data_IF_696379891804
#
_entry.id   IF_696379891804
#
_cell.length_a   1.000
_cell.length_b   1.000
_cell.length_c   1.000
_cell.angle_alpha   90.00
_cell.angle_beta   90.00
_cell.angle_gamma   90.00
#
_symmetry.space_group_name_H-M   'P 1'
#
loop_
_entity.id
_entity.type
_entity.pdbx_description
1 polymer ?
#
# COMPACT_ATOMS: atom_id res chain seq x y z
N UNK A 1 -76.76 -2.77 -14.93
CA UNK A 1 -76.79 -1.42 -14.60
C UNK A 1 -75.04 -0.71 -14.63
N UNK A 2 -75.40 0.68 -14.43
CA UNK A 2 -73.92 1.11 -14.73
C UNK A 2 -72.81 1.74 -13.35
N UNK A 3 -71.98 2.00 -13.28
CA UNK A 3 -71.00 2.22 -12.76
C UNK A 3 -71.48 2.80 -11.23
N UNK A 4 -70.55 3.57 -10.16
CA UNK A 4 -69.15 3.33 -10.25
C UNK A 4 -68.58 2.82 -8.71
N UNK A 5 -67.58 2.60 -8.04
CA UNK A 5 -66.65 3.14 -7.41
C UNK A 5 -65.63 2.19 -6.97
N UNK A 6 -64.06 2.56 -6.39
CA UNK A 6 -63.13 3.59 -6.94
C UNK A 6 -62.35 3.04 -6.47
N UNK A 7 -61.09 3.72 -6.01
CA UNK A 7 -59.66 3.28 -5.09
C UNK A 7 -59.03 3.83 -4.40
N UNK A 8 -58.38 3.59 -3.47
CA UNK A 8 -57.53 4.43 -2.44
C UNK A 8 -56.37 3.80 -1.44
N UNK A 9 -55.11 4.22 -2.21
CA UNK A 9 -54.24 3.46 -1.64
C UNK A 9 -53.85 4.51 -0.68
N UNK A 10 -54.07 2.91 0.62
CA UNK A 10 -53.56 3.96 2.34
C UNK A 10 -52.48 3.94 3.10
N UNK A 11 -51.75 4.92 2.51
CA UNK A 11 -50.09 5.08 2.73
C UNK A 11 -49.36 4.31 3.62
N UNK A 12 -48.28 3.39 3.79
CA UNK A 12 -47.59 3.09 4.75
C UNK A 12 -46.71 3.78 5.40
N UNK A 13 -47.90 4.35 6.92
CA UNK A 13 -46.81 6.05 7.29
C UNK A 13 -45.48 5.40 7.74
N UNK A 14 -44.50 6.18 7.30
CA UNK A 14 -42.82 5.89 7.90
C UNK A 14 -43.32 7.12 8.98
N UNK A 15 -43.51 6.79 10.04
CA UNK A 15 -43.20 7.68 10.83
C UNK A 15 -41.63 7.59 11.64
N UNK A 16 -40.91 8.22 12.21
CA UNK A 16 -39.52 8.33 12.37
C UNK A 16 -39.07 6.80 12.82
N UNK A 17 -38.22 6.84 12.65
CA UNK A 17 -37.72 5.26 12.86
C UNK A 17 -37.05 5.42 13.98
N UNK A 18 -37.99 5.46 15.53
CA UNK A 18 -37.65 5.23 16.31
C UNK A 18 -36.28 3.96 16.03
N UNK A 19 -34.96 4.64 16.94
CA UNK A 19 -33.73 3.75 16.76
C UNK A 19 -34.56 1.98 17.23
N UNK A 20 -34.27 1.16 16.08
CA UNK A 20 -34.32 -0.23 16.14
C UNK A 20 -34.19 -0.40 17.57
N UNK A 21 -35.09 -1.03 18.95
CA UNK A 21 -34.26 -1.44 20.31
C UNK A 21 -33.55 -2.52 19.83
N UNK A 22 -31.82 -2.52 19.82
CA UNK A 22 -31.49 -3.52 19.67
C UNK A 22 -31.55 -4.27 20.53
N UNK A 23 -32.13 -5.40 19.96
CA UNK A 23 -32.38 -6.43 21.22
C UNK A 23 -30.89 -7.12 22.11
N UNK A 24 -30.93 -6.83 22.74
CA UNK A 24 -29.91 -7.44 23.79
C UNK A 24 -29.28 -8.59 23.39
N UNK A 25 -28.40 -8.98 22.42
CA UNK A 25 -27.70 -10.35 22.17
C UNK A 25 -27.51 -10.84 23.39
N UNK A 26 -28.74 -11.59 24.30
CA UNK A 26 -27.88 -12.50 25.68
C UNK A 26 -27.20 -13.80 24.28
N UNK A 27 -26.16 -13.50 24.32
CA UNK A 27 -25.38 -14.39 24.16
C UNK A 27 -25.28 -16.35 24.88
N UNK A 28 -26.27 -16.76 24.40
CA UNK A 28 -26.84 -18.07 25.06
C UNK A 28 -25.54 -18.79 25.62
N UNK A 29 -24.34 -18.74 25.26
CA UNK A 29 -22.95 -19.27 25.37
C UNK A 29 -22.26 -18.57 26.23
N UNK A 30 -22.16 -17.22 26.26
CA UNK A 30 -21.50 -16.64 27.33
C UNK A 30 -21.09 -17.49 28.44
N UNK A 31 -21.95 -17.95 29.08
CA UNK A 31 -21.72 -19.11 30.47
C UNK A 31 -21.55 -20.27 30.28
N UNK A 32 -21.35 -20.36 29.12
CA UNK A 32 -20.75 -22.10 28.76
C UNK A 32 -19.42 -22.22 29.12
N UNK A 33 -19.02 -23.36 29.38
CA UNK A 33 -17.66 -23.45 30.35
C UNK A 33 -16.47 -23.60 29.14
N UNK A 34 -17.09 -24.47 27.94
CA UNK A 34 -16.64 -24.47 26.35
C UNK A 34 -16.17 -22.97 26.43
N UNK A 35 -16.63 -21.99 25.94
CA UNK A 35 -16.70 -20.62 25.75
C UNK A 35 -15.99 -20.02 26.46
N UNK A 36 -16.18 -19.53 27.62
CA UNK A 36 -15.10 -19.58 28.75
C UNK A 36 -13.84 -19.90 28.53
N UNK A 37 -13.37 -21.02 28.42
CA UNK A 37 -12.19 -21.76 28.23
C UNK A 37 -11.61 -21.22 26.75
N UNK A 38 -12.41 -21.55 25.45
CA UNK A 38 -11.80 -20.81 24.72
C UNK A 38 -11.69 -18.92 24.51
N UNK A 39 -12.45 -18.24 25.45
CA UNK A 39 -11.83 -17.15 25.75
C UNK A 39 -10.67 -16.60 26.48
N UNK A 40 -10.47 -17.84 27.49
CA UNK A 40 -8.99 -17.83 27.54
C UNK A 40 -7.60 -18.22 26.95
N UNK A 41 -8.06 -18.96 25.95
CA UNK A 41 -6.96 -19.31 24.95
C UNK A 41 -6.93 -17.88 23.67
N UNK A 42 -8.04 -17.25 23.20
CA UNK A 42 -7.89 -16.36 22.64
C UNK A 42 -7.44 -15.42 23.17
N UNK A 43 -7.36 -14.91 24.36
CA UNK A 43 -6.92 -14.22 25.10
C UNK A 43 -5.31 -14.24 24.87
N UNK A 44 -4.87 -15.47 25.46
CA UNK A 44 -3.39 -15.86 25.46
C UNK A 44 -3.04 -15.87 23.87
N UNK A 45 -3.74 -16.45 22.69
CA UNK A 45 -2.96 -15.80 21.60
C UNK A 45 -2.90 -14.72 21.32
N UNK A 46 -3.88 -13.57 21.79
CA UNK A 46 -4.36 -12.04 21.39
C UNK A 46 -2.83 -11.37 22.18
N UNK A 47 -1.90 -12.05 23.13
CA UNK A 47 -1.22 -12.09 24.13
C UNK A 47 0.08 -11.77 23.33
N UNK A 48 0.54 -13.31 22.53
CA UNK A 48 1.17 -13.62 22.22
C UNK A 48 1.63 -12.57 20.61
N UNK A 49 0.38 -12.72 20.05
CA UNK A 49 0.50 -11.45 18.45
C UNK A 49 1.28 -10.18 19.01
N UNK A 50 0.67 -9.92 19.89
CA UNK A 50 1.32 -8.45 20.44
C UNK A 50 2.38 -8.74 20.80
N UNK A 51 3.12 -9.89 21.64
CA UNK A 51 4.86 -9.82 21.75
C UNK A 51 5.48 -9.76 19.80
N UNK A 52 4.82 -10.26 19.34
CA UNK A 52 5.42 -10.88 17.79
C UNK A 52 5.55 -9.50 16.79
N UNK A 53 4.35 -9.18 17.00
CA UNK A 53 4.24 -7.65 16.19
C UNK A 53 5.22 -6.44 16.88
N UNK A 54 5.96 -6.45 18.14
CA UNK A 54 6.48 -5.23 18.69
C UNK A 54 7.87 -6.24 18.72
N UNK A 55 8.18 -6.95 18.45
CA UNK A 55 9.57 -7.45 18.21
C UNK A 55 9.71 -7.68 16.80
N UNK A 56 8.85 -7.79 15.64
CA UNK A 56 8.83 -7.53 14.31
C UNK A 56 9.03 -6.06 14.12
N UNK A 57 8.42 -5.48 14.62
CA UNK A 57 8.43 -3.58 14.59
C UNK A 57 9.86 -3.33 15.06
N UNK A 58 10.43 -3.77 16.26
CA UNK A 58 12.08 -3.11 16.67
C UNK A 58 12.91 -4.13 15.23
N UNK A 59 12.41 -5.44 14.61
CA UNK A 59 13.44 -5.82 13.92
C UNK A 59 13.04 -5.31 12.32
N UNK A 60 12.25 -4.46 11.70
CA UNK A 60 12.32 -3.97 10.77
C UNK A 60 12.83 -2.10 11.39
N UNK A 61 12.48 -1.80 12.05
CA UNK A 61 12.88 -0.49 12.39
C UNK A 61 14.68 -0.76 12.36
N UNK A 62 15.09 -1.86 12.84
CA UNK A 62 16.49 -1.78 12.94
C UNK A 62 17.29 -2.13 11.33
N UNK A 63 16.40 -3.04 10.72
CA UNK A 63 17.13 -3.53 9.28
C UNK A 63 16.86 -2.01 8.11
N UNK A 64 15.60 -1.19 8.48
CA UNK A 64 15.63 -0.02 7.82
C UNK A 64 16.94 0.81 8.05
N UNK A 65 17.10 0.99 8.74
CA UNK A 65 18.45 2.10 8.62
C UNK A 65 19.26 1.40 8.43
N UNK A 66 19.71 -0.45 8.24
CA UNK A 66 20.83 -0.82 7.51
C UNK A 66 20.72 -0.36 5.98
N UNK A 67 19.53 -0.29 5.16
CA UNK A 67 19.24 -0.42 4.13
C UNK A 67 19.17 0.93 3.80
N UNK A 68 18.75 2.35 4.78
CA UNK A 68 19.04 3.13 4.30
C UNK A 68 19.82 3.99 3.65
N UNK A 69 21.29 3.84 3.71
CA UNK A 69 22.74 4.07 3.62
C UNK A 69 22.83 3.56 1.92
N UNK A 70 22.44 2.21 1.61
CA UNK A 70 22.68 1.26 -0.12
C UNK A 70 21.37 2.09 -0.39
N UNK A 71 20.08 2.64 -0.14
CA UNK A 71 19.22 2.64 -1.15
C UNK A 71 19.36 4.60 -1.39
N UNK A 72 20.10 5.37 -0.20
CA UNK A 72 20.74 6.60 -0.73
C UNK A 72 21.90 6.43 -1.89
N UNK A 73 22.56 5.42 -1.52
CA UNK A 73 23.62 5.32 -2.41
C UNK A 73 22.74 4.62 -4.06
N UNK A 74 21.75 4.05 -4.02
CA UNK A 74 21.65 3.80 -4.96
C UNK A 74 20.59 4.93 -5.76
N UNK A 75 20.03 5.66 -5.08
CA UNK A 75 19.07 7.46 -5.60
C UNK A 75 20.92 7.88 -6.64
N UNK A 76 21.59 8.13 -5.23
CA UNK A 76 22.56 9.02 -5.79
C UNK A 76 23.16 8.41 -6.90
N UNK A 77 23.26 7.27 -7.60
CA UNK A 77 23.87 6.45 -8.53
C UNK A 77 23.30 6.72 -10.02
N UNK A 78 21.57 7.00 -9.57
CA UNK A 78 20.57 7.03 -10.69
C UNK A 78 20.44 8.82 -11.24
N UNK A 79 20.95 9.63 -10.42
CA UNK A 79 20.81 11.05 -10.18
C UNK A 79 22.12 11.17 -10.98
N UNK A 80 23.60 10.68 -11.02
CA UNK A 80 24.56 10.87 -11.62
C UNK A 80 25.34 9.78 -12.80
N UNK A 81 25.51 10.92 -14.23
CA UNK A 81 25.26 10.22 -15.36
C UNK A 81 26.89 9.42 -15.55
N UNK A 82 28.21 10.33 -14.87
CA UNK A 82 29.22 10.06 -14.73
C UNK A 82 29.74 9.67 -13.47
N UNK A 83 30.44 8.30 -13.60
CA UNK A 83 31.26 7.55 -12.63
C UNK A 83 32.58 6.91 -12.78
N UNK A 84 33.54 7.77 -12.51
CA UNK A 84 34.96 7.00 -12.75
C UNK A 84 34.83 5.33 -11.49
N UNK A 85 35.35 4.46 -12.48
CA UNK A 85 35.50 3.15 -11.60
C UNK A 85 34.37 2.38 -11.51
N UNK A 86 33.13 2.17 -12.32
CA UNK A 86 32.05 1.17 -12.91
C UNK A 86 32.39 1.21 -14.29
N UNK A 87 33.68 0.17 -14.66
CA UNK A 87 33.76 0.04 -16.19
C UNK A 87 32.46 -0.93 -16.08
N UNK A 88 31.85 -0.47 -17.35
CA UNK A 88 30.89 -1.75 -18.09
C UNK A 88 31.84 -2.49 -18.43
N UNK A 89 31.66 -4.22 -18.52
CA UNK A 89 31.92 -4.90 -19.42
C UNK A 89 31.51 -4.93 -20.82
N UNK A 90 32.03 -5.13 -21.61
CA UNK A 90 31.86 -4.69 -23.02
C UNK A 90 30.57 -5.82 -23.54
N UNK A 91 29.08 -5.08 -23.09
CA UNK A 91 28.16 -5.47 -23.79
C UNK A 91 28.02 -5.19 -25.26
N UNK A 92 28.29 -6.58 -25.94
CA UNK A 92 28.36 -6.65 -27.52
C UNK A 92 26.67 -6.10 -28.15
N UNK A 93 26.19 -4.95 -28.09
CA UNK A 93 25.23 -4.77 -29.26
C UNK A 93 25.33 -2.89 -29.02
N UNK A 94 25.34 -2.59 -30.51
CA UNK A 94 25.63 -0.65 -30.18
C UNK A 94 24.25 -0.32 -30.63
N UNK A 95 24.21 0.86 -29.42
CA UNK A 95 23.90 2.55 -29.86
C UNK A 95 23.60 3.05 -28.90
N UNK A 96 25.28 3.94 -28.84
CA UNK A 96 25.64 5.11 -28.58
C UNK A 96 24.94 5.86 -29.15
N UNK A 97 23.66 6.57 -28.27
CA UNK A 97 22.80 7.63 -28.20
C UNK A 97 23.55 8.83 -27.39
N UNK A 98 24.78 9.04 -27.73
CA UNK A 98 25.50 10.47 -26.91
C UNK A 98 24.57 11.31 -27.40
N UNK A 99 23.80 11.76 -27.08
CA UNK A 99 23.20 13.28 -27.80
C UNK A 99 22.60 13.72 -26.23
N UNK A 100 23.59 14.89 -26.47
CA UNK A 100 23.20 16.39 -25.78
C UNK A 100 21.72 17.27 -26.16
N UNK A 101 20.73 16.02 -26.08
CA UNK A 101 19.66 16.72 -26.64
C UNK A 101 18.95 17.62 -25.51
N UNK A 102 18.49 18.70 -26.37
CA UNK A 102 17.22 19.96 -25.36
C UNK A 102 16.06 18.82 -24.70
N UNK A 103 16.20 18.13 -23.70
CA UNK A 103 15.18 17.17 -23.53
C UNK A 103 14.89 17.56 -21.76
N UNK A 104 13.53 17.23 -22.04
CA UNK A 104 12.50 17.04 -20.04
C UNK A 104 13.67 16.86 -19.18
N UNK A 105 13.63 17.31 -18.12
CA UNK A 105 14.44 17.00 -16.73
C UNK A 105 14.01 15.72 -16.72
N UNK A 106 15.12 14.54 -17.18
CA UNK A 106 14.74 12.86 -16.42
C UNK A 106 15.28 12.48 -14.98
N UNK A 107 14.35 12.23 -14.50
CA UNK A 107 14.30 11.92 -13.28
C UNK A 107 15.91 10.93 -12.89
N UNK A 108 15.67 10.29 -13.77
CA UNK A 108 17.07 8.90 -13.26
C UNK A 108 18.31 9.01 -14.51
N UNK A 109 19.08 10.41 -14.59
CA UNK A 109 19.88 10.59 -15.83
C UNK A 109 20.60 9.48 -16.26
N UNK A 110 21.37 8.70 -15.01
CA UNK A 110 22.23 7.53 -15.45
C UNK A 110 21.56 6.49 -16.15
N UNK A 111 20.25 6.13 -15.70
CA UNK A 111 19.25 4.87 -16.71
C UNK A 111 18.00 5.62 -16.61
N UNK A 112 17.81 6.58 -17.88
CA UNK A 112 16.29 7.10 -18.20
C UNK A 112 15.30 5.83 -18.19
N UNK A 113 14.05 6.51 -17.36
CA UNK A 113 13.09 5.82 -17.04
C UNK A 113 13.10 4.32 -16.32
N UNK A 114 14.19 4.20 -15.97
CA UNK A 114 14.02 3.22 -14.15
C UNK A 114 13.21 2.67 -13.64
N UNK A 115 12.40 3.90 -12.84
CA UNK A 115 11.25 3.56 -12.26
C UNK A 115 10.03 3.09 -12.66
N UNK A 116 10.15 3.79 -13.88
CA UNK A 116 8.78 3.21 -14.54
C UNK A 116 8.90 1.78 -14.94
N UNK A 117 10.36 1.22 -16.05
CA UNK A 117 10.64 -0.05 -16.13
C UNK A 117 10.58 -1.25 -14.76
N UNK A 118 11.01 -0.66 -13.74
CA UNK A 118 11.03 -1.15 -12.70
C UNK A 118 9.35 -1.34 -12.29
N UNK A 119 8.51 -0.64 -12.08
CA UNK A 119 6.95 -0.74 -11.69
C UNK A 119 6.01 -1.74 -13.05
N UNK A 120 6.52 -1.38 -13.91
CA UNK A 120 5.75 -2.36 -15.17
C UNK A 120 6.57 -3.78 -15.07
N UNK A 121 7.31 -4.12 -14.17
CA UNK A 121 7.76 -5.02 -14.25
C UNK A 121 7.43 -5.99 -12.45
N UNK A 122 6.55 -5.18 -12.01
CA UNK A 122 6.57 -5.63 -10.94
C UNK A 122 4.96 -6.39 -11.08
N UNK A 123 4.93 -7.62 -9.93
CA UNK A 123 3.31 -8.22 -9.87
C UNK A 123 2.85 -7.48 -9.08
N UNK A 124 2.94 -6.59 -8.64
CA UNK A 124 2.08 -5.29 -7.40
C UNK A 124 1.58 -4.29 -8.39
N UNK A 125 2.12 -4.04 -9.55
CA UNK A 125 1.85 -2.15 -10.16
C UNK A 125 1.51 -2.69 -11.71
N UNK A 126 2.17 -3.72 -12.61
CA UNK A 126 1.92 -3.87 -13.42
C UNK A 126 0.60 -3.90 -14.30
N UNK A 127 -0.81 -4.10 -13.53
CA UNK A 127 -2.30 -4.14 -13.87
C UNK A 127 -2.68 -2.64 -13.43
N UNK A 128 -1.97 -1.90 -12.54
CA UNK A 128 -2.33 -0.62 -11.98
C UNK A 128 -1.71 0.66 -13.23
N UNK A 129 -0.99 0.21 -14.25
CA UNK A 129 -0.56 1.37 -14.65
C UNK A 129 -1.05 1.45 -16.35
N UNK A 130 -1.33 2.63 -16.28
CA UNK A 130 -2.10 2.50 -18.01
C UNK A 130 -0.83 3.46 -18.82
N UNK A 131 -1.23 3.71 -19.87
CA UNK A 131 -0.14 4.25 -21.03
C UNK A 131 -0.41 5.80 -20.55
N UNK A 132 -1.17 6.47 -19.97
CA UNK A 132 -1.26 8.03 -19.51
C UNK A 132 -0.44 8.14 -18.52
N UNK A 133 -0.52 7.10 -17.77
CA UNK A 133 0.50 7.15 -16.71
C UNK A 133 2.30 7.17 -17.07
N UNK A 134 2.69 6.19 -18.23
CA UNK A 134 4.14 6.55 -18.25
C UNK A 134 4.77 8.34 -18.43
N UNK A 135 4.33 8.90 -19.24
CA UNK A 135 5.20 10.46 -19.32
C UNK A 135 5.07 10.58 -17.68
N UNK A 136 4.10 10.23 -16.83
CA UNK A 136 4.48 10.87 -15.19
C UNK A 136 5.44 9.93 -14.72
N UNK A 137 5.77 8.74 -14.89
CA UNK A 137 6.52 7.86 -14.12
C UNK A 137 8.07 8.03 -14.80
N UNK A 138 8.36 8.87 -15.76
CA UNK A 138 9.83 9.30 -16.62
C UNK A 138 10.23 10.74 -15.74
N UNK A 139 9.02 10.95 -14.61
CA UNK A 139 9.89 11.83 -13.75
C UNK A 139 9.66 11.42 -12.10
N UNK A 140 9.88 10.33 -12.18
CA UNK A 140 10.06 9.39 -10.73
C UNK A 140 11.35 9.44 -10.31
N UNK A 141 11.93 9.81 -9.28
CA UNK A 141 13.44 10.02 -9.04
C UNK A 141 14.03 8.93 -8.18
N UNK A 142 13.02 8.25 -6.64
CA UNK A 142 13.19 7.45 -6.06
C UNK A 142 12.15 6.91 -5.37
N UNK A 143 11.87 5.96 -5.13
CA UNK A 143 10.58 5.29 -3.83
C UNK A 143 11.32 5.12 -2.76
N UNK A 144 11.13 5.33 -1.68
CA UNK A 144 11.24 5.50 0.18
C UNK A 144 9.96 5.02 0.63
N UNK A 145 10.26 4.43 1.63
CA UNK A 145 9.63 3.96 2.45
C UNK A 145 9.90 4.71 4.14
N UNK A 146 8.88 5.45 5.05
CA UNK A 146 9.31 5.41 6.20
C UNK A 146 8.72 5.40 7.45
N UNK A 147 8.48 5.20 8.30
CA UNK A 147 7.65 4.80 9.81
C UNK A 147 6.72 5.94 9.64
N UNK A 148 5.24 6.20 9.83
CA UNK A 148 4.19 7.34 10.04
C UNK A 148 4.79 7.84 11.64
N UNK A 149 5.57 7.55 12.93
CA UNK A 149 5.92 7.98 13.96
C UNK A 149 6.71 7.07 14.52
N UNK A 150 7.50 7.62 15.62
CA UNK A 150 8.99 6.32 15.82
C UNK A 150 8.61 5.27 16.60
N UNK A 151 7.15 5.33 16.76
CA UNK A 151 6.52 3.59 17.31
C UNK A 151 6.60 2.63 16.05
N UNK A 152 6.80 3.28 14.51
CA UNK A 152 6.04 2.37 13.31
C UNK A 152 4.91 1.77 13.61
N UNK A 153 4.25 1.89 14.82
CA UNK A 153 2.89 1.24 14.92
C UNK A 153 1.93 1.75 13.97
N UNK A 154 1.76 2.89 13.94
CA UNK A 154 0.86 3.59 13.43
C UNK A 154 0.96 3.64 11.73
N UNK A 155 1.58 2.52 11.12
CA UNK A 155 2.21 2.45 9.68
C UNK A 155 3.16 2.98 9.22
N UNK A 156 3.05 2.92 7.81
CA UNK A 156 4.28 4.10 6.97
C UNK A 156 3.87 4.79 5.80
N UNK A 157 4.38 5.19 5.12
CA UNK A 157 4.27 6.00 4.04
C UNK A 157 5.75 6.00 3.44
#
# INVERSE_FOLDING_TARGET
MRRKAEAADSGRSLGPRRAQDVEEDDDEYADDPVVQELLRLDRFYIDLEQKLWVERQALERKYGALYAPILTRRRQRLAAVDVPGFAPEPSQEGQSSSSASTAAPVATPAVPGFWRTVLQNSGEFQEDIEEHDEPVLDYLRDITSEPLDESGLSGFR
#
